data_IF_655867758769
#
_entry.id   IF_655867758769
#
_cell.length_a   1.000
_cell.length_b   1.000
_cell.length_c   1.000
_cell.angle_alpha   90.00
_cell.angle_beta   90.00
_cell.angle_gamma   90.00
#
_symmetry.space_group_name_H-M   'P 1'
#
loop_
_entity.id
_entity.type
_entity.pdbx_description
1 polymer ?
#
# COMPACT_ATOMS: atom_id res chain seq x y z
N UNK A 1 6.01 -7.45 7.75
CA UNK A 1 4.99 -8.64 9.00
C UNK A 1 5.77 -9.34 10.39
N UNK A 2 7.33 -9.46 10.25
CA UNK A 2 7.53 -10.01 11.30
C UNK A 2 7.44 -8.70 12.78
N UNK A 3 7.91 -7.61 12.23
CA UNK A 3 7.58 -6.67 13.74
C UNK A 3 6.12 -6.44 13.88
N UNK A 4 4.59 -6.92 13.10
CA UNK A 4 3.96 -7.02 13.89
C UNK A 4 3.34 -8.74 14.44
N UNK A 5 4.15 -9.47 13.94
CA UNK A 5 3.87 -10.71 15.11
C UNK A 5 4.78 -10.56 15.95
N UNK A 6 6.17 -9.82 16.16
CA UNK A 6 6.93 -10.10 17.57
C UNK A 6 6.15 -8.89 18.36
N UNK A 7 5.93 -7.51 17.66
CA UNK A 7 5.75 -6.76 18.74
C UNK A 7 4.09 -6.08 18.78
N UNK A 8 3.38 -7.06 17.76
CA UNK A 8 2.13 -6.42 18.16
C UNK A 8 1.86 -5.36 17.73
N UNK A 9 2.59 -4.44 17.17
CA UNK A 9 2.49 -2.73 16.56
C UNK A 9 3.00 -2.53 15.16
N UNK A 10 2.29 -1.90 14.24
CA UNK A 10 2.93 -1.09 13.12
C UNK A 10 2.03 0.41 13.47
N UNK A 11 2.87 1.69 12.97
CA UNK A 11 2.49 2.43 12.63
C UNK A 11 1.42 2.77 11.26
N UNK A 12 0.57 3.54 11.61
CA UNK A 12 -0.78 3.43 9.98
C UNK A 12 -0.31 3.67 8.98
N UNK A 13 0.87 3.85 8.48
CA UNK A 13 1.28 4.03 7.00
C UNK A 13 1.81 2.75 7.16
N UNK A 14 2.49 1.78 7.35
CA UNK A 14 2.64 0.51 7.14
C UNK A 14 1.98 -0.44 7.49
N UNK A 15 0.55 -0.34 8.26
CA UNK A 15 -1.17 -0.87 8.07
C UNK A 15 -1.34 -1.04 6.34
N UNK A 16 -1.41 0.62 6.58
CA UNK A 16 -2.11 0.77 4.74
C UNK A 16 -1.46 -0.09 3.99
N UNK A 17 0.14 0.81 4.08
CA UNK A 17 1.03 -0.50 3.28
C UNK A 17 0.70 -2.17 2.88
N UNK A 18 0.96 -2.49 3.76
CA UNK A 18 0.36 -3.78 4.31
C UNK A 18 -0.86 -4.25 3.25
N UNK A 19 -2.09 -3.47 3.51
CA UNK A 19 -3.30 -3.39 3.15
C UNK A 19 -2.85 -3.82 1.92
N UNK A 20 -2.76 -2.18 1.14
CA UNK A 20 -2.60 -2.12 -0.34
C UNK A 20 -2.02 -2.80 -0.80
N UNK A 21 -0.43 -3.71 -0.73
CA UNK A 21 -0.10 -4.70 -1.28
C UNK A 21 -0.82 -5.50 -1.12
N UNK A 22 -1.42 -6.38 -0.13
CA UNK A 22 -1.86 -7.40 0.04
C UNK A 22 -3.80 -7.50 -0.85
N UNK A 23 -3.82 -6.57 -1.39
CA UNK A 23 -5.28 -6.66 -1.93
C UNK A 23 -4.70 -6.15 -3.15
N UNK A 24 -4.41 -4.77 -3.85
CA UNK A 24 -4.33 -4.62 -4.84
C UNK A 24 -3.15 -5.31 -5.88
N UNK A 25 -1.87 -5.56 -5.21
CA UNK A 25 -0.50 -5.77 -5.49
C UNK A 25 -0.60 -7.68 -5.53
N UNK A 26 -0.91 -8.17 -4.51
CA UNK A 26 -1.06 -9.67 -4.44
C UNK A 26 -2.48 -9.95 -5.29
N UNK A 27 -3.67 -9.27 -5.17
CA UNK A 27 -4.73 -9.62 -5.32
C UNK A 27 -4.95 -10.44 -4.69
N UNK A 28 -5.31 -10.49 -3.69
CA UNK A 28 -6.10 -10.96 -2.55
C UNK A 28 -7.53 -10.61 -1.61
N UNK A 29 -8.09 -11.90 -1.17
CA UNK A 29 -9.52 -11.08 -0.63
C UNK A 29 -9.12 -10.00 0.83
N UNK A 30 -9.06 -9.28 0.98
CA UNK A 30 -8.92 -8.35 1.67
C UNK A 30 -9.24 -9.07 2.98
N UNK A 31 -10.26 -9.57 3.84
CA UNK A 31 -10.83 -10.20 4.97
C UNK A 31 -9.31 -11.08 5.84
N UNK A 32 -8.88 -11.44 4.42
CA UNK A 32 -8.03 -12.47 4.92
C UNK A 32 -6.63 -11.99 5.67
N UNK A 33 -6.24 -10.59 5.21
CA UNK A 33 -5.33 -9.68 5.71
C UNK A 33 -5.72 -8.72 6.81
N UNK A 34 -7.42 -8.86 7.07
CA UNK A 34 -7.29 -8.04 7.74
C UNK A 34 -7.82 -8.62 9.53
N UNK A 35 -8.31 -9.93 8.90
CA UNK A 35 -8.00 -11.15 10.06
C UNK A 35 -6.64 -11.33 10.56
N UNK A 36 -5.80 -11.61 10.06
CA UNK A 36 -4.30 -11.63 10.33
C UNK A 36 -4.02 -10.64 11.15
N UNK A 37 -4.23 -9.13 10.90
CA UNK A 37 -3.85 -7.98 11.44
C UNK A 37 -4.26 -7.77 12.55
N UNK A 38 -5.92 -8.20 12.53
CA UNK A 38 -6.55 -8.25 14.09
C UNK A 38 -6.01 -9.12 15.14
N UNK A 39 -5.54 -10.45 14.65
CA UNK A 39 -5.26 -11.51 15.26
C UNK A 39 -4.08 -11.12 16.27
N UNK A 40 -3.22 -10.39 15.25
CA UNK A 40 -1.76 -9.83 16.05
C UNK A 40 -1.58 -8.58 16.68
N UNK A 41 -2.42 -7.80 16.25
CA UNK A 41 -2.68 -5.98 16.53
C UNK A 41 -2.50 -6.35 17.84
N UNK A 42 -2.05 -5.39 18.99
CA UNK A 42 -2.06 -5.10 20.36
C UNK A 42 -3.49 -4.32 20.44
N UNK A 43 -3.49 -3.44 19.47
CA UNK A 43 -4.59 -2.44 19.80
C UNK A 43 -5.58 -2.58 18.47
N UNK A 44 -5.85 -4.24 18.35
CA UNK A 44 -6.92 -4.35 17.68
C UNK A 44 -8.43 -3.89 18.07
N UNK A 45 -8.82 -3.42 17.74
CA UNK A 45 -10.58 -2.90 17.76
C UNK A 45 -11.21 -3.35 16.80
N UNK A 46 -11.94 -4.65 16.32
CA UNK A 46 -12.49 -4.39 15.18
C UNK A 46 -13.48 -3.71 14.40
N UNK A 47 -14.08 -2.84 14.56
CA UNK A 47 -14.17 -1.70 13.98
C UNK A 47 -13.48 -0.74 13.34
N UNK A 48 -12.49 -0.39 13.89
CA UNK A 48 -11.30 0.36 13.28
C UNK A 48 -10.76 -0.48 12.07
N UNK A 49 -10.29 -1.57 12.72
CA UNK A 49 -9.13 -2.82 11.91
C UNK A 49 -9.94 -3.07 10.87
N UNK A 50 -11.47 -3.37 10.74
CA UNK A 50 -12.07 -4.04 9.15
C UNK A 50 -12.53 -2.67 8.89
N UNK A 51 -12.88 -1.41 9.19
CA UNK A 51 -13.25 0.15 8.50
C UNK A 51 -12.22 0.06 7.98
N UNK A 52 -10.98 0.58 8.23
CA UNK A 52 -9.48 0.72 7.78
C UNK A 52 -9.10 -0.37 6.77
N UNK A 53 -9.25 -1.16 6.56
CA UNK A 53 -8.95 -2.14 5.47
C UNK A 53 -9.83 -2.05 4.46
N UNK A 54 -11.51 -2.04 4.78
CA UNK A 54 -11.84 -1.43 3.55
C UNK A 54 -12.15 -0.32 2.98
N UNK A 55 -11.22 0.58 4.06
CA UNK A 55 -11.13 1.90 2.89
C UNK A 55 -9.62 1.76 2.47
N UNK A 56 -8.65 1.14 3.05
CA UNK A 56 -7.15 1.03 2.09
C UNK A 56 -7.80 0.04 0.77
N UNK A 57 -8.30 -0.93 0.93
CA UNK A 57 -9.05 -2.06 -0.48
C UNK A 57 -9.35 -1.01 -0.89
N UNK A 58 -10.59 0.51 -0.58
CA UNK A 58 -11.48 0.83 -2.30
C UNK A 58 -12.56 0.18 -1.91
N UNK A 59 -12.96 -0.32 -1.12
CA UNK A 59 -14.43 -0.70 -0.88
C UNK A 59 -15.47 0.39 -0.49
N UNK A 60 -15.16 1.49 0.29
CA UNK A 60 -15.89 2.57 0.71
C UNK A 60 -16.27 3.59 -0.06
N UNK A 61 -15.42 3.83 -1.71
CA UNK A 61 -16.04 4.53 -2.55
C UNK A 61 -15.70 5.96 -2.56
N UNK A 62 -15.50 6.43 -1.20
CA UNK A 62 -14.95 7.85 -1.12
C UNK A 62 -13.54 8.45 -0.81
N UNK A 63 -12.78 7.35 -0.43
CA UNK A 63 -11.31 7.80 -0.62
C UNK A 63 -10.40 6.96 -1.93
N UNK A 64 -9.63 8.35 -2.28
CA UNK A 64 -8.85 7.83 -3.99
C UNK A 64 -8.00 6.46 -3.44
N UNK A 65 -7.78 5.47 -4.48
CA UNK A 65 -7.24 4.47 -4.09
C UNK A 65 -5.79 4.59 -4.28
N UNK A 66 -4.96 4.40 -3.10
CA UNK A 66 -3.45 4.24 -2.41
C UNK A 66 -2.61 3.18 -2.88
N UNK A 67 -2.04 3.15 -4.01
CA UNK A 67 -0.71 2.21 -3.83
C UNK A 67 0.21 2.44 -3.28
N UNK A 68 0.69 1.99 -2.20
CA UNK A 68 2.10 2.50 -1.60
C UNK A 68 3.07 1.61 -2.45
N UNK A 69 4.20 2.27 -2.47
CA UNK A 69 5.22 1.58 -2.75
C UNK A 69 6.50 1.24 -2.13
N UNK A 70 6.72 -0.30 -1.50
CA UNK A 70 7.81 -0.45 -0.77
C UNK A 70 8.96 0.05 -0.65
N UNK A 71 9.33 0.13 -2.27
CA UNK A 71 11.06 0.49 -2.05
C UNK A 71 11.19 2.28 -1.89
N UNK A 72 9.80 3.00 -2.16
CA UNK A 72 9.97 4.21 -1.65
C UNK A 72 10.18 3.90 -0.09
N UNK A 73 9.21 3.50 0.72
CA UNK A 73 9.28 3.30 1.99
C UNK A 73 10.53 3.14 2.96
N UNK A 74 11.55 2.25 2.39
CA UNK A 74 12.74 1.61 2.72
C UNK A 74 13.67 3.25 2.52
N UNK A 75 13.17 3.96 1.68
CA UNK A 75 13.99 5.12 0.69
C UNK A 75 13.96 6.31 1.69
N UNK A 76 12.96 6.59 1.88
CA UNK A 76 12.22 7.38 2.52
C UNK A 76 12.18 7.88 4.39
N UNK A 77 12.30 6.56 4.67
CA UNK A 77 11.18 6.32 5.98
C UNK A 77 12.33 5.38 7.07
N UNK A 78 13.20 4.35 5.88
CA UNK A 78 14.36 3.75 6.57
C UNK A 78 15.76 4.32 5.72
N UNK A 79 16.49 5.19 5.69
CA UNK A 79 17.69 5.51 5.08
C UNK A 79 18.64 4.63 5.54
N UNK A 80 18.54 4.25 6.77
CA UNK A 80 19.70 3.86 7.67
C UNK A 80 19.57 1.77 7.63
N UNK A 81 18.30 1.70 6.88
CA UNK A 81 17.81 0.17 7.18
C UNK A 81 17.57 -0.45 8.69
N UNK A 82 17.52 0.64 9.64
CA UNK A 82 17.71 0.15 11.36
C UNK A 82 16.21 -1.27 11.29
N UNK A 83 15.32 -1.03 10.83
CA UNK A 83 14.05 -1.19 10.98
C UNK A 83 14.19 -2.92 9.91
N UNK A 84 14.78 -3.13 9.02
CA UNK A 84 14.71 -3.64 7.89
C UNK A 84 15.97 -5.02 8.85
N UNK A 85 16.63 -4.31 9.08
CA UNK A 85 17.86 -4.66 10.20
C UNK A 85 17.42 -5.83 11.13
N UNK A 86 16.25 -4.99 11.97
CA UNK A 86 15.56 -5.49 13.17
C UNK A 86 14.96 -6.76 12.89
N UNK A 87 13.66 -6.16 12.12
CA UNK A 87 12.70 -7.37 11.56
C UNK A 87 13.16 -8.55 10.45
N UNK A 88 14.75 -8.61 9.74
CA UNK A 88 14.68 -9.30 8.91
C UNK A 88 16.24 -9.32 8.86
N UNK A 89 16.90 -10.13 10.12
CA UNK A 89 18.28 -10.10 10.29
C UNK A 89 19.43 -11.02 9.16
N UNK A 90 18.42 -11.74 8.81
CA UNK A 90 18.92 -12.54 7.01
C UNK A 90 19.62 -11.32 6.17
N UNK A 91 18.91 -10.10 6.47
CA UNK A 91 19.77 -8.88 5.43
C UNK A 91 20.55 -7.83 6.25
N UNK A 92 21.00 -8.31 7.60
CA UNK A 92 21.65 -7.32 8.72
C UNK A 92 22.79 -6.73 7.77
N UNK A 93 23.64 -8.04 6.77
CA UNK A 93 25.02 -7.76 6.28
C UNK A 93 24.92 -6.75 4.68
N UNK A 94 23.53 -6.85 4.97
CA UNK A 94 23.20 -6.41 3.54
C UNK A 94 23.46 -4.68 3.46
N UNK A 95 24.38 -4.34 2.51
CA UNK A 95 24.36 -2.48 2.47
C UNK A 95 23.48 -1.44 1.84
N UNK A 96 23.04 -0.88 2.79
CA UNK A 96 22.06 -0.30 2.78
C UNK A 96 21.34 0.36 1.27
N UNK A 97 22.92 0.65 0.53
CA UNK A 97 22.15 0.62 -1.41
C UNK A 97 21.22 -0.53 -1.88
N UNK A 98 21.55 -1.37 -1.28
CA UNK A 98 20.74 -2.95 -2.21
C UNK A 98 19.68 -3.13 -1.08
N UNK A 99 19.17 -2.48 0.30
CA UNK A 99 17.72 -3.05 0.98
C UNK A 99 16.73 -2.41 0.18
N UNK A 100 16.62 -1.56 -0.41
CA UNK A 100 15.46 -1.16 -1.09
C UNK A 100 14.75 -2.10 -1.95
N UNK A 101 16.35 -2.82 -3.22
CA UNK A 101 15.92 -3.85 -3.83
C UNK A 101 16.85 -4.91 -3.99
N UNK A 102 16.75 -5.94 -2.94
CA UNK A 102 17.47 -6.66 -2.70
C UNK A 102 17.65 -7.75 -4.13
N UNK A 103 16.99 -8.25 -4.25
CA UNK A 103 17.12 -8.72 -5.90
C UNK A 103 17.88 -8.11 -6.59
N UNK A 104 18.70 -7.19 -6.77
CA UNK A 104 18.95 -6.26 -7.48
C UNK A 104 20.61 -6.02 -6.88
N UNK A 105 20.74 -7.11 -6.09
CA UNK A 105 22.13 -7.15 -5.08
C UNK A 105 23.20 -7.69 -6.16
N UNK A 106 24.44 -7.19 -6.80
CA UNK A 106 25.15 -8.15 -7.54
C UNK A 106 26.07 -9.38 -7.01
N UNK A 107 26.26 -10.36 -7.89
CA UNK A 107 26.67 -11.70 -7.15
C UNK A 107 27.81 -11.46 -6.41
N UNK A 108 29.06 -10.58 -6.17
CA UNK A 108 30.18 -10.51 -5.86
C UNK A 108 30.16 -9.60 -4.52
N UNK A 109 28.65 -8.74 -4.58
CA UNK A 109 28.21 -8.21 -3.31
C UNK A 109 27.58 -9.43 -1.80
N UNK A 110 26.70 -9.84 -3.06
CA UNK A 110 26.44 -11.40 -2.08
C UNK A 110 27.27 -12.09 -1.53
N UNK A 111 28.41 -12.94 -2.47
CA UNK A 111 29.42 -13.18 -1.40
C UNK A 111 30.00 -12.33 -0.98
N UNK A 112 30.62 -11.34 -0.94
CA UNK A 112 31.20 -10.41 0.19
C UNK A 112 30.66 -10.51 1.12
N UNK A 113 28.86 -10.32 1.59
CA UNK A 113 28.07 -9.78 2.50
C UNK A 113 27.64 -11.38 3.17
N UNK A 114 27.56 -12.15 2.19
CA UNK A 114 27.19 -13.58 2.57
C UNK A 114 25.80 -13.45 2.85
N UNK A 115 24.85 -12.39 2.51
CA UNK A 115 23.60 -12.38 1.95
C UNK A 115 23.21 -13.44 0.59
N UNK A 116 22.82 -14.18 0.66
CA UNK A 116 22.55 -14.80 -0.90
C UNK A 116 21.02 -14.77 -1.15
N UNK A 117 20.31 -14.01 -2.58
CA UNK A 117 19.19 -13.97 -2.63
C UNK A 117 18.71 -14.63 -4.27
N UNK A 118 17.81 -15.12 -4.02
CA UNK A 118 16.60 -16.14 -4.69
C UNK A 118 16.08 -17.49 -4.22
N UNK A 119 15.38 -17.89 -5.10
CA UNK A 119 14.90 -19.32 -4.94
C UNK A 119 15.22 -20.83 -4.59
N UNK A 120 16.82 -20.46 -4.26
CA UNK A 120 17.37 -21.57 -4.52
C UNK A 120 17.23 -22.23 -3.07
N UNK A 121 17.85 -23.58 -2.93
CA UNK A 121 17.77 -23.77 -1.50
C UNK A 121 19.14 -23.50 -0.78
N UNK A 122 19.87 -22.71 -0.91
CA UNK A 122 21.21 -22.07 -0.43
C UNK A 122 20.88 -20.60 -0.27
N UNK A 123 19.78 -19.64 -0.71
CA UNK A 123 19.56 -18.62 -0.59
C UNK A 123 18.91 -18.14 0.59
N UNK A 124 19.22 -17.32 1.56
CA UNK A 124 18.68 -16.97 3.06
C UNK A 124 17.80 -15.97 2.69
N UNK A 125 17.38 -15.32 1.55
CA UNK A 125 16.42 -14.77 1.60
C UNK A 125 15.72 -14.51 0.25
N UNK A 126 14.33 -14.97 -0.58
CA UNK A 126 13.81 -14.79 -1.28
C UNK A 126 13.92 -13.69 -2.45
N UNK A 127 13.55 -14.27 -3.58
CA UNK A 127 13.00 -13.11 -4.68
C UNK A 127 12.10 -12.50 -4.08
N UNK A 128 11.74 -11.04 -4.90
CA UNK A 128 10.36 -10.75 -4.93
C UNK A 128 9.37 -11.33 -5.43
N UNK A 129 7.92 -11.92 -4.56
CA UNK A 129 6.72 -12.84 -4.79
C UNK A 129 6.10 -12.51 -6.31
N UNK A 130 6.34 -11.02 -6.59
CA UNK A 130 5.54 -10.75 -7.87
C UNK A 130 6.63 -9.21 -8.05
N UNK A 131 6.62 -8.97 -9.73
CA UNK A 131 7.24 -7.33 -10.05
C UNK A 131 6.32 -6.14 -9.32
N UNK A 132 6.59 -5.44 -8.52
CA UNK A 132 5.98 -4.58 -8.04
C UNK A 132 5.25 -3.51 -8.94
N UNK A 133 6.06 -3.24 -9.56
CA UNK A 133 6.28 -2.41 -10.68
C UNK A 133 4.55 -2.94 -11.84
N UNK A 134 5.16 -3.72 -12.25
CA UNK A 134 4.21 -4.28 -12.57
C UNK A 134 2.58 -4.38 -12.59
N UNK A 135 2.80 -5.17 -11.28
CA UNK A 135 1.41 -5.48 -10.74
C UNK A 135 0.24 -4.10 -10.09
N UNK A 136 1.61 -2.71 -9.65
CA UNK A 136 1.24 -1.46 -9.34
C UNK A 136 0.50 -1.11 -10.87
N UNK A 137 1.21 -0.79 -11.51
CA UNK A 137 0.83 -0.77 -13.25
C UNK A 137 -0.79 -0.88 -13.46
N UNK A 138 -0.65 -2.03 -13.57
CA UNK A 138 -2.25 -3.15 -13.86
C UNK A 138 -3.23 -2.60 -13.00
N UNK A 139 -2.71 -2.73 -11.37
CA UNK A 139 -3.98 -2.12 -10.59
C UNK A 139 -4.24 -0.93 -10.81
N UNK A 140 -3.34 0.09 -11.26
CA UNK A 140 -3.98 1.75 -11.43
C UNK A 140 -4.74 1.35 -12.91
N UNK A 141 -4.72 0.76 -14.04
CA UNK A 141 -5.13 0.73 -15.24
C UNK A 141 -6.82 -0.14 -14.73
N UNK A 142 -6.70 -1.01 -14.25
CA UNK A 142 -7.91 -1.93 -13.82
C UNK A 142 -8.89 -1.05 -12.82
N UNK A 143 -8.44 0.40 -12.50
CA UNK A 143 -8.87 1.34 -11.69
C UNK A 143 -9.56 2.20 -12.78
N UNK A 144 -8.93 2.50 -13.83
CA UNK A 144 -9.14 3.83 -14.78
C UNK A 144 -10.22 3.17 -15.34
N UNK A 145 -10.16 2.02 -16.05
CA UNK A 145 -11.08 1.05 -16.86
C UNK A 145 -12.35 1.04 -16.62
N UNK A 146 -12.41 0.99 -15.49
CA UNK A 146 -13.85 0.89 -14.10
C UNK A 146 -14.38 2.58 -14.35
N UNK A 147 -13.65 3.42 -13.91
CA UNK A 147 -14.00 4.58 -13.84
C UNK A 147 -15.35 5.47 -14.30
N UNK A 148 -15.04 5.12 -16.03
CA UNK A 148 -16.52 5.75 -16.88
C UNK A 148 -17.47 4.64 -16.13
N UNK A 149 -17.86 3.64 -16.68
CA UNK A 149 -18.89 2.66 -15.67
C UNK A 149 -19.60 3.20 -14.66
N UNK A 150 -18.20 3.26 -13.37
CA UNK A 150 -18.19 3.57 -12.38
C UNK A 150 -18.84 4.85 -12.18
N UNK A 151 -18.94 5.89 -13.05
CA UNK A 151 -19.42 7.23 -13.47
C UNK A 151 -20.84 7.24 -13.66
N UNK A 152 -21.20 6.32 -14.98
CA UNK A 152 -22.20 6.27 -15.08
C UNK A 152 -23.44 5.25 -14.46
N UNK A 153 -23.17 4.46 -13.72
CA UNK A 153 -23.36 3.88 -12.84
C UNK A 153 -24.02 4.59 -11.85
N UNK A 154 -23.11 5.66 -11.07
CA UNK A 154 -23.72 7.07 -10.41
C UNK A 154 -24.66 7.66 -10.82
N UNK A 155 -25.45 7.75 -12.38
CA UNK A 155 -26.42 8.57 -12.49
C UNK A 155 -27.87 7.69 -12.27
N UNK A 156 -27.87 6.25 -11.91
CA UNK A 156 -28.99 5.98 -11.27
C UNK A 156 -29.04 6.35 -10.04
N UNK A 157 -29.95 6.71 -9.49
CA UNK A 157 -30.55 7.27 -8.12
C UNK A 157 -30.80 6.16 -6.90
N UNK A 158 -30.68 4.85 -7.28
CA UNK A 158 -30.72 3.81 -6.45
C UNK A 158 -29.11 3.60 -6.10
N UNK A 159 -28.35 3.35 -6.87
CA UNK A 159 -27.07 3.22 -6.96
C UNK A 159 -26.49 4.27 -6.24
N UNK A 160 -26.93 5.86 -5.93
CA UNK A 160 -26.11 6.49 -5.66
C UNK A 160 -26.64 6.83 -4.18
N UNK A 161 -27.69 6.01 -4.13
CA UNK A 161 -28.73 6.46 -2.82
C UNK A 161 -27.51 5.28 -1.95
N UNK A 162 -26.97 4.03 -2.37
CA UNK A 162 -26.29 2.95 -1.71
C UNK A 162 -24.81 3.38 -1.75
N UNK A 163 -24.41 4.18 -2.70
CA UNK A 163 -23.18 4.39 -2.94
C UNK A 163 -22.48 5.69 -1.40
N UNK A 164 -20.93 5.19 -0.65
CA UNK A 164 -20.75 5.72 0.38
C UNK A 164 -19.94 6.97 0.12
N UNK A 165 -20.81 8.13 -0.67
CA UNK A 165 -19.95 9.44 -0.67
C UNK A 165 -19.69 10.18 0.17
N UNK A 166 -18.72 11.34 0.18
CA UNK A 166 -18.54 11.95 0.89
C UNK A 166 -19.16 13.17 0.63
N UNK A 167 -19.31 13.82 1.70
CA UNK A 167 -20.27 15.52 1.31
C UNK A 167 -19.59 16.29 0.57
N UNK A 168 -18.42 16.21 0.31
CA UNK A 168 -17.79 17.21 -0.92
C UNK A 168 -18.05 16.76 -1.95
N UNK A 169 -17.74 15.05 -2.37
CA UNK A 169 -18.15 14.22 -3.73
C UNK A 169 -19.62 14.98 -4.14
N UNK A 170 -20.50 15.13 -3.23
CA UNK A 170 -21.95 15.30 -3.55
C UNK A 170 -22.38 16.39 -3.58
N UNK A 171 -21.86 17.28 -3.26
CA UNK A 171 -21.85 19.28 -4.09
C UNK A 171 -21.14 19.42 -5.56
N UNK A 172 -19.98 18.67 -5.42
CA UNK A 172 -18.98 19.11 -6.57
C UNK A 172 -20.00 18.58 -8.06
N UNK A 173 -20.60 17.92 -7.68
CA UNK A 173 -21.13 17.39 -9.56
C UNK A 173 -22.56 17.84 -9.12
N UNK A 174 -23.33 18.81 -8.33
CA UNK A 174 -24.02 19.80 -8.78
C UNK A 174 -23.99 20.97 -9.21
N UNK A 175 -22.43 21.49 -9.33
CA UNK A 175 -21.85 22.70 -9.87
C UNK A 175 -21.25 22.79 -11.19
N UNK A 176 -21.52 21.27 -11.74
CA UNK A 176 -20.53 21.13 -12.96
C UNK A 176 -21.77 20.94 -14.36
N UNK A 177 -22.96 21.85 -13.92
CA UNK A 177 -23.91 22.22 -15.02
C UNK A 177 -23.65 23.94 -15.59
N UNK A 178 -22.38 24.22 -14.51
CA UNK A 178 -21.60 25.60 -14.61
C UNK A 178 -20.18 25.78 -14.73
N UNK A 179 -19.80 26.21 -15.60
CA UNK A 179 -18.33 26.87 -15.65
C UNK A 179 -17.08 25.52 -15.95
N UNK A 180 -16.53 25.66 -16.89
CA UNK A 180 -15.32 24.87 -17.33
C UNK A 180 -14.13 25.56 -17.02
N UNK A 181 -13.02 24.67 -17.00
CA UNK A 181 -11.81 24.95 -17.23
C UNK A 181 -10.98 25.47 -15.42
N UNK A 182 -9.79 24.81 -15.19
CA UNK A 182 -8.93 24.80 -14.63
C UNK A 182 -8.06 23.42 -13.77
N UNK A 183 -6.96 23.17 -14.27
CA UNK A 183 -6.13 22.63 -13.58
C UNK A 183 -5.70 22.61 -12.33
N UNK A 184 -5.71 21.25 -11.71
CA UNK A 184 -5.13 21.43 -9.71
C UNK A 184 -4.47 20.22 -9.67
N UNK A 185 -3.27 19.70 -10.15
CA UNK A 185 -2.79 18.26 -10.03
C UNK A 185 -1.37 18.71 -9.74
N UNK A 186 -1.04 19.56 -8.39
CA UNK A 186 0.15 19.69 -7.73
C UNK A 186 0.33 19.80 -6.41
N UNK A 187 -0.56 19.91 -5.33
CA UNK A 187 -0.76 20.64 -4.65
C UNK A 187 -0.86 19.78 -2.97
N UNK A 188 -1.33 17.99 -3.66
CA UNK A 188 -1.92 17.80 -2.18
C UNK A 188 -0.90 16.37 -1.59
N UNK A 189 0.83 16.73 -1.98
CA UNK A 189 1.44 15.85 -1.04
C UNK A 189 2.78 16.56 -0.13
N UNK A 190 2.50 17.95 -0.17
CA UNK A 190 2.75 18.50 1.05
C UNK A 190 2.09 18.85 2.64
N UNK A 191 0.86 18.42 3.55
CA UNK A 191 0.14 18.47 4.27
C UNK A 191 0.09 17.69 4.66
N UNK A 192 1.31 16.67 5.40
CA UNK A 192 1.25 15.45 5.83
C UNK A 192 2.13 15.09 7.21
N UNK A 193 3.06 16.45 6.65
CA UNK A 193 4.84 16.26 7.33
C UNK A 193 4.51 16.97 9.16
N UNK A 194 4.00 17.58 9.33
CA UNK A 194 3.08 18.11 10.54
C UNK A 194 2.60 17.82 11.91
N UNK A 195 2.59 16.20 11.77
CA UNK A 195 2.44 15.44 12.98
C UNK A 195 3.46 14.49 13.41
N UNK A 196 4.40 14.93 13.93
CA UNK A 196 5.52 14.46 14.75
C UNK A 196 6.30 15.14 15.85
#
# INVERSE_FOLDING_TARGET
MRALTETGFLNFRMRAMVASFFSYILKQWWRIGADFMYYHLIDADPAINYAQWQMQCGLVGCHPNRIYNPRKQVRENDPAGEFIREYVPELQNLSTTFLERPEKTPLHVQEQSGVTIGDTSDAVYPYPIVDFEREATLAREQFNDRADAAREALQDPDVRRRASLSRKRRHQEFSTESTGTNSADTADQQQLADYS
#
